data_IF_971055371451
#
_entry.id   IF_971055371451
#
_cell.length_a   1.000
_cell.length_b   1.000
_cell.length_c   1.000
_cell.angle_alpha   90.00
_cell.angle_beta   90.00
_cell.angle_gamma   90.00
#
_symmetry.space_group_name_H-M   'P 1'
#
loop_
_entity.id
_entity.type
_entity.pdbx_description
1 polymer ?
#
# COMPACT_ATOMS: atom_id res chain seq x y z
N UNK A 1 -15.34 -9.33 19.83
CA UNK A 1 -15.20 -7.93 20.18
C UNK A 1 -14.85 -6.73 19.26
N UNK A 2 -15.60 -5.67 18.97
CA UNK A 2 -14.95 -4.76 18.19
C UNK A 2 -13.65 -3.84 18.89
N UNK A 3 -12.78 -3.54 18.04
CA UNK A 3 -11.54 -2.66 18.27
C UNK A 3 -11.77 -1.19 18.59
N UNK A 4 -11.48 -0.65 19.36
CA UNK A 4 -12.00 0.97 19.04
C UNK A 4 -10.65 1.27 20.74
N UNK A 5 -10.35 2.72 20.17
CA UNK A 5 -9.49 3.32 21.15
C UNK A 5 -10.26 4.08 22.21
N UNK A 6 -9.23 3.65 23.54
CA UNK A 6 -10.20 3.70 24.80
C UNK A 6 -10.10 5.14 24.83
N UNK A 7 -8.97 6.06 24.65
CA UNK A 7 -8.85 7.51 24.60
C UNK A 7 -10.23 8.73 23.87
N UNK A 8 -10.53 7.66 22.93
CA UNK A 8 -11.27 8.86 22.22
C UNK A 8 -12.93 8.24 21.78
N UNK A 9 -13.01 6.77 22.37
CA UNK A 9 -14.02 6.14 21.73
C UNK A 9 -14.13 5.77 20.18
N UNK A 10 -12.64 5.78 19.06
CA UNK A 10 -13.12 5.88 17.99
C UNK A 10 -12.83 4.20 17.48
N UNK A 11 -13.59 4.08 16.32
CA UNK A 11 -13.38 2.58 15.95
C UNK A 11 -12.66 2.90 14.75
N UNK A 12 -12.00 4.15 14.31
CA UNK A 12 -10.86 3.85 13.63
C UNK A 12 -9.56 3.71 14.03
N UNK A 13 -9.72 2.45 13.85
CA UNK A 13 -8.05 1.94 14.40
C UNK A 13 -7.64 1.26 13.16
N UNK A 14 -6.21 1.13 13.22
CA UNK A 14 -5.18 0.58 12.26
C UNK A 14 -4.39 -0.26 12.64
N UNK A 15 -4.75 -1.27 12.41
CA UNK A 15 -3.09 -2.44 13.37
C UNK A 15 -2.34 -2.14 11.60
N UNK A 16 -1.11 -2.55 13.37
CA UNK A 16 0.62 -2.52 12.39
C UNK A 16 0.47 -3.50 10.77
N UNK A 17 -0.17 -4.59 10.86
CA UNK A 17 -0.61 -5.10 9.52
C UNK A 17 -1.16 -4.89 8.65
N UNK A 18 -2.24 -4.42 8.64
CA UNK A 18 -3.09 -3.49 8.07
C UNK A 18 -2.46 -2.29 7.17
N UNK A 19 -1.69 -1.37 7.98
CA UNK A 19 -0.73 -0.37 7.57
C UNK A 19 0.42 -0.49 6.77
N UNK A 20 0.55 -1.78 6.50
CA UNK A 20 2.11 -2.79 5.96
C UNK A 20 0.99 -2.84 4.68
N UNK A 21 0.15 -3.71 4.55
CA UNK A 21 -0.31 -4.39 3.50
C UNK A 21 -1.02 -2.62 2.41
N UNK A 22 -1.49 -1.84 3.43
CA UNK A 22 -1.84 -0.62 2.78
C UNK A 22 -0.67 -0.15 1.79
N UNK A 23 0.48 0.32 2.52
CA UNK A 23 1.60 0.85 2.17
C UNK A 23 1.97 0.07 0.93
N UNK A 24 2.15 -1.25 0.70
CA UNK A 24 2.41 -2.00 -0.20
C UNK A 24 1.58 -1.80 -1.52
N UNK A 25 0.22 -2.14 -1.32
CA UNK A 25 -1.07 -1.61 -2.14
C UNK A 25 -0.63 -0.06 -3.31
N UNK A 26 -1.16 0.57 -1.99
CA UNK A 26 -0.36 2.31 -2.65
C UNK A 26 1.06 2.11 -3.32
N UNK A 27 2.41 1.87 -2.94
CA UNK A 27 3.04 1.77 -3.60
C UNK A 27 3.19 0.92 -4.60
N UNK A 28 2.49 0.04 -5.39
CA UNK A 28 2.28 -1.21 -6.41
C UNK A 28 1.31 -0.54 -7.25
N UNK A 29 0.09 0.46 -6.86
CA UNK A 29 -0.43 1.41 -7.42
C UNK A 29 0.27 2.79 -8.22
N UNK A 30 0.97 2.86 -7.29
CA UNK A 30 1.71 4.39 -7.67
C UNK A 30 2.86 3.98 -8.94
N UNK A 31 3.34 2.95 -8.79
CA UNK A 31 4.44 2.08 -9.54
C UNK A 31 3.89 2.04 -11.15
N UNK A 32 2.58 1.20 -10.91
CA UNK A 32 2.19 0.61 -11.87
C UNK A 32 1.51 1.80 -13.06
N UNK A 33 0.80 3.44 -11.82
CA UNK A 33 0.51 4.13 -12.80
C UNK A 33 1.54 5.15 -13.59
N UNK A 34 2.86 4.92 -12.76
CA UNK A 34 4.16 5.59 -13.11
C UNK A 34 4.84 4.62 -14.78
N UNK A 35 4.95 3.48 -14.64
CA UNK A 35 5.10 2.74 -15.66
C UNK A 35 4.03 2.81 -16.78
N UNK A 36 3.00 3.03 -17.05
CA UNK A 36 2.23 3.35 -17.57
C UNK A 36 1.99 5.03 -18.60
N UNK A 37 2.33 5.77 -17.66
CA UNK A 37 3.22 7.35 -17.78
C UNK A 37 4.40 7.73 -18.81
N UNK A 38 4.84 6.83 -18.29
CA UNK A 38 6.48 6.81 -19.16
C UNK A 38 6.38 6.85 -20.93
N UNK A 39 5.35 5.40 -21.00
CA UNK A 39 5.60 5.18 -22.09
C UNK A 39 4.60 6.07 -23.34
N UNK A 40 3.65 6.54 -22.76
CA UNK A 40 2.96 8.12 -23.54
C UNK A 40 3.95 9.04 -23.59
N UNK A 41 4.91 9.36 -23.09
CA UNK A 41 6.39 10.39 -23.25
C UNK A 41 6.92 10.04 -24.42
N UNK A 42 7.50 8.41 -24.67
CA UNK A 42 8.12 7.83 -25.87
C UNK A 42 7.54 7.43 -26.93
N UNK A 43 6.42 8.18 -27.00
CA UNK A 43 5.97 7.59 -28.86
C UNK A 43 6.65 8.69 -29.74
N UNK A 44 7.42 8.33 -30.54
CA UNK A 44 7.69 9.71 -31.57
C UNK A 44 6.75 9.83 -31.80
N UNK A 45 6.12 10.82 -32.40
CA UNK A 45 5.16 11.34 -33.45
C UNK A 45 5.35 10.97 -34.89
N UNK A 46 4.98 9.19 -35.08
CA UNK A 46 5.41 9.11 -36.61
C UNK A 46 4.11 7.77 -36.46
N UNK A 47 2.55 8.26 -37.37
CA UNK A 47 1.34 7.74 -37.93
C UNK A 47 0.93 6.36 -37.38
N UNK A 48 0.59 6.15 -36.59
CA UNK A 48 0.07 4.42 -35.98
C UNK A 48 -0.91 4.03 -37.57
N UNK A 49 -0.76 2.82 -37.83
CA UNK A 49 -1.45 2.00 -39.13
C UNK A 49 -2.65 1.82 -38.29
N UNK A 50 -3.76 1.97 -38.63
CA UNK A 50 -5.25 2.27 -37.44
C UNK A 50 -5.64 0.45 -37.64
N UNK A 51 -5.33 -0.16 -37.12
CA UNK A 51 -5.81 -1.36 -36.62
C UNK A 51 -6.38 -1.89 -35.70
N UNK A 52 -7.25 -2.62 -35.05
CA UNK A 52 -7.80 -3.07 -33.74
C UNK A 52 -6.80 -3.55 -32.80
N UNK A 53 -5.98 -4.50 -33.34
CA UNK A 53 -5.00 -5.41 -32.96
C UNK A 53 -3.63 -4.55 -32.32
N UNK A 54 -3.37 -3.43 -33.12
CA UNK A 54 -2.02 -2.94 -32.81
C UNK A 54 -2.47 -2.16 -31.18
N UNK A 55 -3.88 -1.84 -30.95
CA UNK A 55 -4.26 -0.68 -29.80
C UNK A 55 -4.06 -2.03 -28.87
N UNK A 56 -4.71 -3.12 -29.40
CA UNK A 56 -4.62 -4.32 -27.84
C UNK A 56 -3.12 -4.25 -27.37
N UNK A 57 -2.39 -4.63 -28.92
CA UNK A 57 -1.10 -4.88 -28.43
C UNK A 57 -0.41 -3.92 -27.48
N UNK A 58 -0.45 -2.86 -28.11
CA UNK A 58 0.04 -1.36 -27.21
C UNK A 58 -0.91 -1.74 -25.81
N UNK A 59 -1.95 -1.47 -25.27
CA UNK A 59 -2.08 -1.50 -24.37
C UNK A 59 -1.68 -2.94 -23.62
N UNK A 60 -1.93 -4.26 -23.87
CA UNK A 60 -0.78 -4.94 -23.37
C UNK A 60 0.40 -5.02 -23.00
N UNK A 61 1.50 -4.15 -23.82
CA UNK A 61 2.64 -3.52 -23.78
C UNK A 61 2.52 -2.50 -22.52
N UNK A 62 1.89 -1.65 -22.13
CA UNK A 62 1.56 -0.76 -21.28
C UNK A 62 1.62 -1.56 -20.03
N UNK A 63 0.24 -2.66 -19.62
CA UNK A 63 0.31 -3.25 -18.44
C UNK A 63 1.69 -3.90 -18.16
N UNK A 64 1.90 -4.71 -19.03
CA UNK A 64 3.27 -5.21 -18.43
C UNK A 64 4.11 -4.09 -18.18
N UNK A 65 4.75 -2.91 -18.79
CA UNK A 65 5.46 -2.33 -18.18
C UNK A 65 5.13 -1.79 -16.86
N UNK A 66 3.89 -1.53 -16.54
CA UNK A 66 3.30 -0.82 -15.66
C UNK A 66 3.59 -2.06 -14.15
N UNK A 67 3.30 -3.50 -14.92
CA UNK A 67 3.68 -4.62 -13.48
C UNK A 67 4.71 -4.78 -13.23
N UNK A 68 5.76 -4.49 -14.56
CA UNK A 68 7.56 -5.00 -14.42
C UNK A 68 7.84 -3.82 -13.42
N UNK A 69 7.42 -2.59 -13.38
CA UNK A 69 8.04 -1.24 -12.68
C UNK A 69 7.57 -1.54 -11.10
N UNK A 70 6.30 -2.27 -11.14
CA UNK A 70 5.74 -2.42 -9.86
C UNK A 70 7.07 -3.58 -8.89
N UNK A 71 7.19 -4.42 -9.71
CA UNK A 71 7.83 -5.35 -8.73
C UNK A 71 9.53 -4.67 -8.80
N UNK A 72 10.01 -3.98 -9.70
CA UNK A 72 11.24 -3.40 -9.40
C UNK A 72 11.49 -2.51 -8.41
N UNK A 73 10.48 -2.41 -7.93
CA UNK A 73 10.18 -0.92 -6.69
C UNK A 73 9.57 -1.77 -5.26
N UNK A 74 9.38 -3.12 -5.35
CA UNK A 74 9.12 -4.01 -4.36
C UNK A 74 10.43 -3.32 -2.90
N UNK A 75 11.45 -3.26 -3.16
CA UNK A 75 12.46 -2.89 -2.25
C UNK A 75 12.29 -1.95 -1.69
N UNK A 76 12.28 -0.67 -2.05
CA UNK A 76 11.56 0.59 -1.43
C UNK A 76 10.56 0.55 -0.96
N UNK A 77 9.58 -0.12 -1.30
CA UNK A 77 8.19 -0.04 -0.74
C UNK A 77 8.29 -1.16 0.14
N UNK A 78 9.48 -1.61 0.89
CA UNK A 78 9.55 -2.56 1.96
C UNK A 78 10.28 -1.49 2.79
N UNK A 79 11.18 -0.88 2.39
CA UNK A 79 12.21 0.29 3.37
C UNK A 79 10.67 1.12 4.05
N UNK A 80 10.09 2.05 3.30
CA UNK A 80 8.92 2.53 3.95
C UNK A 80 8.36 2.10 4.89
N UNK A 81 8.05 0.58 4.55
CA UNK A 81 6.65 -0.25 5.23
C UNK A 81 7.67 -0.05 6.33
N UNK A 82 8.46 -0.39 6.58
CA UNK A 82 9.71 -0.48 7.57
C UNK A 82 9.73 0.38 8.88
N UNK A 83 9.70 1.39 7.48
CA UNK A 83 9.65 3.38 8.15
C UNK A 83 8.41 3.36 8.92
N UNK A 84 7.17 2.97 8.69
CA UNK A 84 6.20 3.24 9.45
C UNK A 84 5.90 2.36 10.40
N UNK A 85 6.63 1.28 10.36
CA UNK A 85 6.48 0.67 11.58
C UNK A 85 7.37 0.80 12.41
N UNK A 86 8.45 1.20 12.45
CA UNK A 86 9.40 2.32 13.07
C UNK A 86 9.22 3.25 14.30
N UNK A 87 8.27 4.62 12.93
CA UNK A 87 8.47 5.56 13.81
C UNK A 87 6.60 5.64 13.71
N UNK A 88 5.57 5.29 13.52
CA UNK A 88 4.10 5.29 12.87
C UNK A 88 3.38 4.30 14.50
N UNK A 89 4.22 2.98 14.69
CA UNK A 89 3.80 2.09 15.70
C UNK A 89 4.73 2.12 16.68
N UNK A 90 6.03 1.73 16.16
CA UNK A 90 7.29 1.86 17.23
C UNK A 90 7.09 0.16 17.66
N UNK A 91 6.65 -0.33 19.29
CA UNK A 91 6.70 -1.47 19.51
C UNK A 91 5.04 -1.93 19.48
N UNK A 92 3.95 -0.83 19.44
CA UNK A 92 2.88 -1.48 19.64
C UNK A 92 1.96 -1.44 18.03
N UNK A 93 0.99 -2.54 18.28
CA UNK A 93 -0.04 -3.37 17.30
C UNK A 93 -0.98 -2.41 16.83
N UNK A 94 -1.52 -1.31 17.89
CA UNK A 94 -2.54 -1.03 16.39
C UNK A 94 -2.15 0.90 17.10
N UNK A 95 -2.81 1.79 16.04
CA UNK A 95 -2.72 3.52 16.38
C UNK A 95 -4.22 3.63 15.95
N UNK A 96 -4.39 4.53 16.37
CA UNK A 96 -5.64 5.35 15.83
C UNK A 96 -6.01 6.65 15.55
N UNK A 97 -6.28 6.60 14.09
CA UNK A 97 -6.28 7.62 13.26
C UNK A 97 -7.09 8.88 13.76
N UNK A 98 -7.91 8.89 14.73
CA UNK A 98 -8.43 10.32 15.55
C UNK A 98 -7.53 10.85 16.22
N UNK A 99 -7.09 10.69 17.02
CA UNK A 99 -6.40 11.36 18.14
C UNK A 99 -4.80 10.81 18.59
N UNK A 100 -4.34 9.89 17.31
CA UNK A 100 -3.04 9.43 17.31
C UNK A 100 -2.32 8.69 18.15
N UNK A 101 -3.25 7.88 19.32
CA UNK A 101 -2.82 7.12 20.50
C UNK A 101 -2.22 5.37 20.21
N UNK A 102 -1.30 4.73 20.68
CA UNK A 102 -0.89 3.16 20.42
C UNK A 102 -0.92 2.96 20.98
N UNK A 103 -1.27 1.38 21.01
CA UNK A 103 -1.77 0.86 21.86
C UNK A 103 -1.93 -0.90 21.71
N UNK A 104 -1.21 -1.74 22.45
CA UNK A 104 -1.57 -3.38 22.11
C UNK A 104 -2.98 -4.01 21.95
N UNK A 105 -3.06 -4.77 21.35
CA UNK A 105 -4.38 -5.71 22.17
C UNK A 105 -4.18 -6.20 23.50
N UNK A 106 -4.99 -5.84 24.56
CA UNK A 106 -5.44 -6.11 26.05
C UNK A 106 -5.25 -7.40 25.86
N UNK A 107 -3.81 -8.31 26.28
CA UNK A 107 -3.47 -9.91 26.58
C UNK A 107 -4.43 -10.69 27.98
N UNK A 108 -5.71 -9.49 28.26
CA UNK A 108 -6.22 -9.65 29.70
C UNK A 108 -7.16 -10.96 29.41
N UNK A 109 -7.06 -11.74 28.59
CA UNK A 109 -7.69 -13.02 28.38
C UNK A 109 -6.58 -14.31 29.21
N UNK A 110 -5.74 -13.94 29.81
CA UNK A 110 -5.24 -14.81 30.77
C UNK A 110 -6.29 -15.11 31.93
N UNK A 111 -7.13 -16.55 31.96
CA UNK A 111 -7.36 -16.35 33.49
C UNK A 111 -6.44 -16.17 34.49
N UNK A 112 -7.01 -15.17 35.54
CA UNK A 112 -6.45 -15.26 36.45
C UNK A 112 -7.06 -16.11 37.44
N UNK A 113 -6.64 -17.52 37.66
CA UNK A 113 -6.51 -18.10 38.36
C UNK A 113 -5.73 -17.73 40.05
N UNK A 114 -7.18 -17.43 41.13
CA UNK A 114 -6.55 -17.54 42.66
C UNK A 114 -7.54 -18.37 42.97
#
# INVERSE_FOLDING_TARGET
MSLCCLICDSKAVLSKEAANVAVMLIGTMESVLVGMSHTRAKEPAINPPTRPESRLLHLLELIGQGLSEALSECSAMNAFANDVQKYQFAHYDFFCCRCGARFDKDSSTAPHNV
#
